data_IF_622400212942
#
_entry.id   IF_622400212942
#
_cell.length_a   1.000
_cell.length_b   1.000
_cell.length_c   1.000
_cell.angle_alpha   90.00
_cell.angle_beta   90.00
_cell.angle_gamma   90.00
#
_symmetry.space_group_name_H-M   'P 1'
#
loop_
_entity.id
_entity.type
_entity.pdbx_description
1 polymer ?
#
# COMPACT_ATOMS: atom_id res chain seq x y z
N UNK A 1 -45.85 -39.25 42.50
CA UNK A 1 -45.46 -38.40 41.22
C UNK A 1 -45.18 -36.90 41.28
N UNK A 2 -44.16 -36.92 41.29
CA UNK A 2 -43.49 -35.48 41.16
C UNK A 2 -42.62 -35.11 40.19
N UNK A 3 -42.72 -34.71 39.17
CA UNK A 3 -42.04 -34.08 38.27
C UNK A 3 -41.18 -33.28 38.42
N UNK A 4 -39.52 -32.76 38.38
CA UNK A 4 -39.22 -32.04 38.37
C UNK A 4 -38.12 -31.42 37.39
N UNK A 5 -38.44 -30.18 36.54
CA UNK A 5 -37.85 -29.22 36.11
C UNK A 5 -36.32 -29.28 36.39
N UNK A 6 -35.28 -29.55 35.51
CA UNK A 6 -34.02 -29.61 35.23
C UNK A 6 -33.08 -29.33 34.14
N UNK A 7 -34.27 -28.16 32.93
CA UNK A 7 -33.51 -28.20 32.02
C UNK A 7 -33.69 -26.52 31.41
N UNK A 8 -32.82 -25.86 31.79
CA UNK A 8 -32.74 -24.36 31.67
C UNK A 8 -31.20 -23.31 32.26
N UNK A 9 -30.62 -23.96 32.70
CA UNK A 9 -29.59 -23.72 33.54
C UNK A 9 -28.42 -23.34 32.70
N UNK A 10 -28.26 -24.49 31.63
CA UNK A 10 -27.09 -25.24 31.26
C UNK A 10 -26.73 -24.44 29.95
N UNK A 11 -27.88 -23.85 29.27
CA UNK A 11 -27.88 -23.09 28.26
C UNK A 11 -27.34 -21.54 28.07
N UNK A 12 -27.61 -21.04 29.40
CA UNK A 12 -27.37 -20.10 29.72
C UNK A 12 -25.34 -19.52 29.89
N UNK A 13 -24.44 -20.28 30.32
CA UNK A 13 -23.55 -20.80 30.75
C UNK A 13 -22.38 -20.66 29.64
N UNK A 14 -23.06 -21.65 28.31
CA UNK A 14 -22.06 -21.38 27.44
C UNK A 14 -22.46 -20.10 26.06
N UNK A 15 -23.55 -19.42 26.32
CA UNK A 15 -23.01 -18.47 25.30
C UNK A 15 -22.20 -17.35 25.83
N UNK A 16 -22.49 -16.98 26.90
CA UNK A 16 -21.03 -16.09 27.86
C UNK A 16 -19.94 -16.39 27.71
N UNK A 17 -19.86 -17.65 27.70
CA UNK A 17 -18.32 -18.48 27.08
C UNK A 17 -17.56 -18.09 26.19
N UNK A 18 -18.67 -18.23 24.35
CA UNK A 18 -18.11 -18.17 23.28
C UNK A 18 -17.91 -16.74 23.25
N UNK A 19 -18.90 -15.50 24.07
CA UNK A 19 -18.75 -14.39 23.59
C UNK A 19 -17.42 -13.49 24.38
N UNK A 20 -16.77 -14.54 26.15
CA UNK A 20 -15.50 -13.88 26.36
C UNK A 20 -14.59 -14.47 25.98
N UNK A 21 -14.49 -15.56 25.08
CA UNK A 21 -13.43 -16.19 23.80
C UNK A 21 -13.46 -15.52 22.69
N UNK A 22 -14.57 -14.77 22.17
CA UNK A 22 -13.91 -14.26 21.19
C UNK A 22 -13.36 -12.53 21.30
N UNK A 23 -13.59 -12.32 22.16
CA UNK A 23 -13.18 -10.59 22.85
C UNK A 23 -11.58 -11.00 23.44
N UNK A 24 -11.04 -12.20 23.91
CA UNK A 24 -9.70 -12.55 24.37
C UNK A 24 -8.76 -12.84 23.04
N UNK A 25 -9.61 -13.25 21.96
CA UNK A 25 -9.08 -13.27 20.69
C UNK A 25 -8.73 -11.88 20.18
N UNK A 26 -9.28 -10.93 20.63
CA UNK A 26 -9.37 -9.43 19.19
C UNK A 26 -8.40 -8.85 20.56
N UNK A 27 -8.12 -9.18 21.85
CA UNK A 27 -7.31 -8.54 22.60
C UNK A 27 -5.97 -9.47 22.64
N UNK A 28 -5.78 -10.55 22.03
CA UNK A 28 -5.07 -11.21 21.94
C UNK A 28 -3.96 -11.10 20.49
N UNK A 29 -4.99 -10.57 19.43
CA UNK A 29 -4.42 -9.78 18.17
C UNK A 29 -3.94 -8.46 18.65
N UNK A 30 -4.39 -7.62 19.18
CA UNK A 30 -3.88 -6.73 19.71
C UNK A 30 -2.31 -6.78 20.82
N UNK A 31 -2.24 -7.64 21.18
CA UNK A 31 -1.54 -8.04 22.16
C UNK A 31 -0.15 -8.28 21.50
N UNK A 32 -0.29 -9.11 20.19
CA UNK A 32 0.63 -9.79 19.64
C UNK A 32 1.10 -8.34 18.55
N UNK A 33 0.36 -7.51 17.86
CA UNK A 33 0.80 -6.36 17.29
C UNK A 33 1.16 -5.06 18.10
N UNK A 34 1.11 -5.18 19.63
CA UNK A 34 1.93 -4.46 20.30
C UNK A 34 3.08 -4.64 20.91
N UNK A 35 3.31 -6.67 20.85
CA UNK A 35 4.73 -7.36 21.12
C UNK A 35 5.38 -7.23 20.22
N UNK A 36 5.22 -7.38 18.76
CA UNK A 36 6.15 -7.00 17.40
C UNK A 36 6.60 -5.82 17.80
N UNK A 37 6.09 -4.38 17.86
CA UNK A 37 6.07 -3.48 18.00
C UNK A 37 7.03 -3.05 19.30
N UNK A 38 6.99 -3.35 20.08
CA UNK A 38 7.86 -3.73 21.56
C UNK A 38 8.91 -4.23 21.15
N UNK A 39 9.15 -5.42 20.54
CA UNK A 39 10.38 -5.75 20.22
C UNK A 39 11.12 -4.52 19.49
N UNK A 40 10.40 -4.23 18.31
CA UNK A 40 10.56 -3.24 17.19
C UNK A 40 11.48 -1.98 17.95
N UNK A 41 10.71 -1.48 18.72
CA UNK A 41 11.04 -0.07 19.50
C UNK A 41 12.42 -0.39 20.62
N UNK A 42 12.74 -1.90 20.20
CA UNK A 42 14.00 -2.35 21.47
C UNK A 42 15.27 -2.59 20.37
N UNK A 43 15.06 -2.84 19.09
CA UNK A 43 16.01 -2.65 18.50
C UNK A 43 16.47 -1.33 17.90
N UNK A 44 15.16 -0.38 17.74
CA UNK A 44 15.26 0.76 17.06
C UNK A 44 16.86 1.85 18.13
N UNK A 45 16.85 1.51 20.10
CA UNK A 45 18.09 2.08 20.39
C UNK A 45 19.51 1.19 20.12
N UNK A 46 19.68 0.30 19.19
CA UNK A 46 21.31 -0.17 19.09
C UNK A 46 21.44 0.51 17.71
N UNK A 47 20.57 1.04 16.58
CA UNK A 47 21.53 1.76 15.13
C UNK A 47 21.40 3.14 14.98
N UNK A 48 23.04 3.50 15.65
CA UNK A 48 23.21 4.21 15.28
C UNK A 48 25.08 4.48 14.99
N UNK A 49 24.78 4.22 13.79
CA UNK A 49 26.00 4.18 12.96
C UNK A 49 25.43 3.98 11.46
N UNK A 50 26.39 5.05 10.72
CA UNK A 50 25.80 5.67 9.16
C UNK A 50 26.43 5.32 8.26
N UNK A 51 24.96 5.59 7.29
CA UNK A 51 24.89 4.53 5.97
C UNK A 51 25.27 5.31 4.92
N UNK A 52 26.10 4.79 4.06
CA UNK A 52 26.13 4.81 2.52
C UNK A 52 25.11 4.47 1.77
N UNK A 53 24.77 5.51 0.75
CA UNK A 53 23.58 5.29 0.45
C UNK A 53 22.85 4.21 -0.34
N UNK A 54 22.06 2.99 -0.10
CA UNK A 54 21.53 1.93 -0.48
C UNK A 54 20.98 1.82 -1.66
N UNK A 55 21.66 2.86 -3.11
CA UNK A 55 20.65 2.84 -4.13
C UNK A 55 19.80 1.12 -4.58
N UNK A 56 18.49 0.93 -4.54
CA UNK A 56 18.38 0.01 -4.83
C UNK A 56 18.22 -0.15 -6.69
N UNK A 57 18.32 -1.24 -6.98
CA UNK A 57 18.31 -1.75 -8.92
C UNK A 57 17.64 -0.09 -9.08
N UNK A 58 18.01 0.30 -10.33
CA UNK A 58 17.58 1.68 -10.71
C UNK A 58 16.02 0.67 -11.65
N UNK A 59 14.79 1.29 -11.18
CA UNK A 59 13.46 1.11 -11.59
C UNK A 59 13.08 1.15 -12.99
N UNK A 60 12.39 0.44 -13.76
CA UNK A 60 12.26 1.30 -14.83
C UNK A 60 11.42 2.37 -15.15
N UNK A 61 11.72 3.07 -16.57
CA UNK A 61 11.40 4.74 -16.28
C UNK A 61 10.01 4.87 -16.22
N UNK A 62 9.92 5.60 -15.31
CA UNK A 62 8.25 5.96 -15.34
C UNK A 62 7.85 6.92 -16.44
N UNK A 63 6.21 5.77 -17.14
CA UNK A 63 6.20 6.40 -18.03
C UNK A 63 5.54 7.52 -17.95
N UNK A 64 6.04 8.81 -18.40
CA UNK A 64 5.38 10.09 -18.89
C UNK A 64 6.56 11.05 -17.90
N UNK A 65 7.34 10.87 -16.81
CA UNK A 65 8.42 11.57 -16.13
C UNK A 65 9.18 11.83 -17.20
N UNK A 66 9.72 13.28 -17.09
CA UNK A 66 10.70 14.04 -17.69
C UNK A 66 11.38 15.21 -16.41
N UNK A 67 12.65 14.82 -16.55
CA UNK A 67 13.78 15.46 -15.71
C UNK A 67 13.25 17.24 -15.65
N UNK A 68 13.25 17.71 -14.50
CA UNK A 68 12.69 19.33 -14.49
C UNK A 68 13.63 20.02 -13.46
N UNK A 69 13.41 21.58 -13.97
CA UNK A 69 14.38 22.61 -12.90
C UNK A 69 13.61 23.37 -12.10
N UNK A 70 11.96 23.14 -11.81
CA UNK A 70 10.94 24.09 -11.26
C UNK A 70 11.42 23.37 -9.82
N UNK A 71 12.00 22.17 -9.18
CA UNK A 71 12.20 22.34 -7.83
C UNK A 71 13.02 22.92 -7.68
N UNK A 72 13.13 23.51 -5.89
CA UNK A 72 13.77 24.12 -5.07
C UNK A 72 15.13 23.29 -4.95
N UNK A 73 15.31 22.13 -4.73
CA UNK A 73 16.27 21.14 -3.96
C UNK A 73 17.21 20.71 -5.75
N UNK A 74 18.54 20.42 -5.86
CA UNK A 74 19.43 19.93 -6.23
C UNK A 74 19.26 18.28 -6.74
N UNK A 75 19.40 18.02 -7.84
CA UNK A 75 19.12 16.70 -7.93
C UNK A 75 20.42 16.07 -6.98
N UNK A 76 20.28 15.09 -6.60
CA UNK A 76 20.95 14.14 -5.99
C UNK A 76 21.49 14.90 -4.54
N UNK A 77 20.83 15.77 -4.27
CA UNK A 77 20.68 16.43 -2.96
C UNK A 77 20.16 15.09 -1.96
N UNK A 78 20.66 15.44 -0.62
CA UNK A 78 19.91 14.22 0.58
C UNK A 78 18.87 14.86 1.00
N UNK A 79 17.36 14.41 0.72
CA UNK A 79 16.41 14.55 1.74
C UNK A 79 16.22 15.11 2.78
N UNK A 80 15.73 15.63 3.67
CA UNK A 80 15.30 15.91 5.07
C UNK A 80 14.44 15.02 5.50
N UNK A 81 15.32 13.77 6.62
CA UNK A 81 14.22 12.80 7.08
C UNK A 81 13.00 13.23 7.71
N UNK A 82 12.68 14.49 8.35
CA UNK A 82 11.70 14.76 8.41
C UNK A 82 10.53 15.61 7.57
N UNK A 83 10.60 15.20 6.30
CA UNK A 83 9.69 15.93 4.95
C UNK A 83 10.07 17.06 4.65
N UNK A 84 10.58 17.88 5.50
CA UNK A 84 11.08 19.31 5.48
C UNK A 84 11.59 19.63 3.80
N UNK A 85 12.23 18.98 2.82
CA UNK A 85 12.75 19.60 1.92
C UNK A 85 11.83 18.48 0.78
N UNK A 86 10.86 18.12 1.11
CA UNK A 86 9.82 17.58 -0.18
C UNK A 86 9.38 18.95 -0.81
N UNK A 87 9.27 18.59 -2.04
CA UNK A 87 8.74 19.61 -3.07
C UNK A 87 7.29 18.95 -4.07
N UNK A 88 6.11 19.65 -4.16
CA UNK A 88 5.28 19.31 -5.18
C UNK A 88 4.81 20.48 -5.41
N UNK A 89 4.48 20.34 -7.01
CA UNK A 89 3.52 21.51 -7.41
C UNK A 89 3.08 20.49 -8.29
N UNK A 90 1.59 20.99 -7.98
CA UNK A 90 0.27 20.60 -8.61
C UNK A 90 -0.67 21.51 -9.71
N UNK A 91 0.04 22.87 -9.95
CA UNK A 91 -0.57 24.05 -10.43
C UNK A 91 -1.32 23.51 -11.82
N UNK A 92 -0.59 22.50 -12.95
CA UNK A 92 -0.93 21.88 -13.91
C UNK A 92 -1.87 20.71 -13.84
N UNK A 93 -1.90 20.54 -13.09
CA UNK A 93 -2.99 19.20 -12.54
C UNK A 93 -4.17 19.77 -12.52
N UNK A 94 -5.20 18.98 -13.10
CA UNK A 94 -6.88 19.66 -13.02
C UNK A 94 -7.60 18.03 -13.00
N UNK A 95 -8.94 18.65 -12.35
CA UNK A 95 -9.75 17.36 -12.25
C UNK A 95 -11.39 17.47 -12.77
N UNK A 96 -11.31 16.52 -13.68
CA UNK A 96 -12.74 16.71 -14.83
C UNK A 96 -13.79 16.03 -13.68
N UNK A 97 -14.78 16.70 -13.08
CA UNK A 97 -16.15 16.21 -12.38
C UNK A 97 -16.86 15.46 -13.32
N UNK A 98 -16.56 14.64 -14.34
CA UNK A 98 -17.70 14.54 -15.50
C UNK A 98 -17.20 13.10 -15.37
N UNK A 99 -15.89 13.30 -15.42
CA UNK A 99 -15.45 11.48 -15.86
C UNK A 99 -14.65 10.77 -14.27
N UNK A 100 -14.12 12.12 -13.72
CA UNK A 100 -13.40 11.67 -12.15
C UNK A 100 -12.19 11.78 -12.72
N UNK A 101 -11.75 12.09 -13.58
CA UNK A 101 -10.19 11.55 -13.89
C UNK A 101 -9.54 13.48 -13.67
N UNK A 102 -8.02 12.86 -13.02
CA UNK A 102 -6.84 13.94 -13.41
C UNK A 102 -6.52 13.71 -14.37
N UNK A 103 -6.44 15.06 -15.06
CA UNK A 103 -5.57 15.10 -16.56
C UNK A 103 -4.64 16.48 -16.10
N UNK A 104 -3.32 16.24 -16.88
CA UNK A 104 -1.91 17.71 -16.76
C UNK A 104 -1.02 16.99 -16.52
N UNK A 105 0.00 17.71 -15.36
CA UNK A 105 0.91 16.92 -14.89
C UNK A 105 1.27 17.72 -13.20
N UNK A 106 2.27 17.17 -12.57
CA UNK A 106 3.07 17.21 -11.58
C UNK A 106 4.39 17.31 -11.42
N UNK A 107 5.10 18.75 -10.58
CA UNK A 107 6.34 18.20 -10.58
C UNK A 107 6.36 18.22 -9.36
N UNK A 108 7.82 16.79 -9.03
CA UNK A 108 7.58 16.80 -7.33
C UNK A 108 9.67 16.44 -7.43
N UNK A 109 10.15 16.61 -6.26
CA UNK A 109 11.62 16.44 -6.65
C UNK A 109 11.89 14.94 -5.56
N UNK A 110 10.79 13.87 -5.79
CA UNK A 110 10.66 12.53 -5.02
C UNK A 110 11.06 12.65 -3.56
N UNK A 111 11.42 13.33 -2.89
CA UNK A 111 12.00 13.51 -1.49
C UNK A 111 10.24 12.99 -0.19
N UNK A 112 10.38 12.27 0.74
CA UNK A 112 9.47 11.87 1.20
C UNK A 112 9.32 13.33 2.00
N UNK A 113 7.70 12.98 2.27
CA UNK A 113 6.88 13.96 2.83
C UNK A 113 6.51 14.12 4.55
N UNK A 114 7.02 12.64 5.04
CA UNK A 114 6.68 12.45 6.25
C UNK A 114 8.20 12.38 6.61
N UNK A 115 8.06 11.96 8.19
CA UNK A 115 9.05 11.78 8.67
C UNK A 115 9.45 10.03 8.40
N UNK A 116 10.87 10.09 7.33
CA UNK A 116 10.95 8.90 7.44
C UNK A 116 12.11 8.22 8.62
N UNK A 117 11.58 7.49 9.42
CA UNK A 117 12.52 6.79 10.32
C UNK A 117 14.00 6.32 10.12
N UNK A 118 14.05 5.44 8.78
CA UNK A 118 15.50 5.01 8.48
C UNK A 118 15.76 4.42 6.97
N UNK A 119 17.15 5.20 6.77
CA UNK A 119 17.59 5.49 5.41
C UNK A 119 17.68 6.70 4.96
N UNK A 120 18.04 7.36 3.99
CA UNK A 120 17.88 8.33 3.37
C UNK A 120 17.62 8.12 1.92
N UNK A 121 17.16 9.12 1.22
CA UNK A 121 16.68 9.38 0.07
C UNK A 121 17.22 10.89 -0.63
N UNK A 122 17.64 10.55 -1.85
CA UNK A 122 18.28 11.63 -2.72
C UNK A 122 17.04 12.08 -3.52
N UNK A 123 16.90 14.00 -3.89
CA UNK A 123 16.28 14.36 -4.49
C UNK A 123 16.35 14.20 -6.04
N UNK A 124 15.13 14.04 -7.12
CA UNK A 124 15.20 13.87 -8.38
C UNK A 124 14.44 14.92 -8.89
N UNK A 125 14.68 15.92 -9.09
CA UNK A 125 13.43 16.80 -9.82
C UNK A 125 12.68 16.28 -11.15
N UNK A 126 11.70 16.11 -10.96
CA UNK A 126 10.90 15.67 -12.57
C UNK A 126 9.20 15.98 -12.45
N UNK A 127 8.75 16.09 -13.69
CA UNK A 127 7.64 16.44 -14.07
C UNK A 127 7.33 14.83 -14.78
N UNK A 128 5.89 14.70 -13.74
CA UNK A 128 4.83 13.46 -14.47
C UNK A 128 3.87 14.22 -14.87
N UNK A 129 3.76 13.56 -16.02
CA UNK A 129 2.59 13.77 -16.73
C UNK A 129 1.17 12.61 -16.38
N UNK A 130 0.26 13.16 -16.09
CA UNK A 130 -0.94 12.23 -16.00
C UNK A 130 -2.41 12.81 -16.79
N UNK A 131 -3.02 11.37 -16.89
CA UNK A 131 -2.35 10.34 -17.12
C UNK A 131 -0.56 9.70 -17.82
N UNK A 132 -0.39 8.85 -17.37
CA UNK A 132 0.87 8.57 -18.00
C UNK A 132 0.65 7.85 -19.09
N UNK A 133 1.57 8.51 -20.47
CA UNK A 133 1.55 8.07 -22.03
C UNK A 133 1.05 6.27 -21.80
N UNK A 134 2.08 5.62 -20.87
CA UNK A 134 1.77 4.01 -21.31
C UNK A 134 0.46 3.81 -20.94
N UNK A 135 -0.58 4.28 -20.18
CA UNK A 135 -1.70 3.89 -19.91
C UNK A 135 -3.07 4.15 -21.14
N UNK A 136 -2.76 3.81 -22.20
CA UNK A 136 -3.37 3.74 -23.82
C UNK A 136 -4.90 3.43 -23.59
N UNK A 137 -5.26 2.26 -22.47
CA UNK A 137 -6.94 2.12 -22.42
C UNK A 137 -6.70 1.11 -21.24
N UNK A 138 -8.20 1.40 -20.64
CA UNK A 138 -8.30 0.58 -19.22
C UNK A 138 -9.64 -0.03 -19.59
N UNK A 139 -8.96 -2.16 -19.00
CA UNK A 139 -8.45 -1.63 -17.94
C UNK A 139 -6.95 -2.40 -18.48
N UNK A 140 -6.00 -2.19 -18.01
CA UNK A 140 -4.84 -2.27 -18.21
C UNK A 140 -4.08 -2.38 -16.44
N UNK A 141 -2.82 -3.67 -16.96
CA UNK A 141 -1.68 -3.76 -16.13
C UNK A 141 -0.98 -2.56 -15.37
N UNK A 142 -1.22 -1.99 -14.18
CA UNK A 142 0.35 -1.42 -13.44
C UNK A 142 1.46 -2.32 -13.58
N UNK A 143 2.19 -1.25 -13.89
CA UNK A 143 4.00 -1.59 -13.69
C UNK A 143 3.94 -2.34 -12.57
N UNK A 144 4.65 -3.36 -12.62
CA UNK A 144 4.98 -4.35 -11.50
C UNK A 144 5.97 -3.78 -10.66
N UNK A 145 7.33 -3.19 -10.96
CA UNK A 145 8.16 -2.45 -10.20
C UNK A 145 8.56 -0.87 -10.21
N UNK A 146 7.68 -0.38 -10.57
CA UNK A 146 7.35 1.11 -10.53
C UNK A 146 5.98 2.01 -10.14
N UNK A 147 6.08 3.10 -10.96
CA UNK A 147 5.27 4.18 -10.23
C UNK A 147 3.86 3.68 -11.05
N UNK A 148 3.01 3.43 -10.23
CA UNK A 148 1.55 3.14 -9.90
C UNK A 148 0.86 4.25 -10.05
N UNK A 149 1.29 5.28 -9.05
CA UNK A 149 0.51 6.40 -8.68
C UNK A 149 1.49 7.41 -8.04
N UNK A 150 0.85 8.69 -7.46
CA UNK A 150 1.35 9.69 -6.86
C UNK A 150 0.60 10.32 -5.89
N UNK A 151 1.11 10.50 -4.68
CA UNK A 151 0.56 11.01 -3.21
C UNK A 151 0.46 12.43 -3.77
N UNK A 152 -1.05 13.38 -3.59
CA UNK A 152 -1.38 14.26 -3.56
C UNK A 152 -0.25 15.32 -3.18
N UNK A 153 -0.81 15.03 -1.48
CA UNK A 153 -0.16 15.71 -0.22
C UNK A 153 1.40 16.04 -0.78
N UNK A 154 2.41 15.08 -1.23
CA UNK A 154 4.17 15.37 -1.19
C UNK A 154 4.54 14.93 -2.40
N UNK A 155 3.20 14.68 -3.60
CA UNK A 155 4.19 14.14 -5.09
C UNK A 155 5.22 12.84 -4.23
N UNK A 156 4.89 11.70 -3.60
CA UNK A 156 5.78 10.94 -3.29
C UNK A 156 4.95 9.47 -4.11
N UNK A 157 6.16 9.23 -4.69
CA UNK A 157 6.00 7.99 -5.09
C UNK A 157 5.06 6.85 -5.22
N UNK A 158 4.11 6.11 -5.74
CA UNK A 158 3.42 4.55 -4.92
C UNK A 158 3.56 4.13 -6.12
N UNK A 159 4.51 2.97 -5.55
CA UNK A 159 4.53 1.80 -6.40
C UNK A 159 3.47 0.89 -6.19
N UNK A 160 3.67 -0.78 -7.23
CA UNK A 160 2.92 -1.51 -6.67
C UNK A 160 3.11 -2.03 -5.57
N UNK A 161 3.02 -3.26 -4.76
CA UNK A 161 3.45 -4.42 -3.30
C UNK A 161 4.56 -4.67 -3.94
N UNK A 162 5.16 -4.50 -4.88
CA UNK A 162 6.50 -5.63 -5.18
C UNK A 162 7.86 -4.92 -5.56
N UNK A 163 8.81 -5.88 -4.63
CA UNK A 163 10.38 -5.17 -5.47
C UNK A 163 11.21 -6.06 -6.45
N UNK A 164 12.41 -5.84 -6.78
CA UNK A 164 13.11 -6.14 -7.61
C UNK A 164 13.86 -7.41 -6.74
N UNK A 165 13.61 -7.80 -5.23
CA UNK A 165 13.88 -8.50 -4.59
C UNK A 165 15.11 -8.45 -3.81
N UNK A 166 15.60 -8.92 -2.58
CA UNK A 166 16.70 -8.93 -2.00
C UNK A 166 17.32 -10.08 -2.44
N UNK A 167 18.46 -10.49 -2.96
CA UNK A 167 19.18 -10.82 -3.66
C UNK A 167 20.66 -11.05 -3.54
N UNK A 168 21.26 -12.17 -2.83
CA UNK A 168 22.54 -12.36 -2.74
C UNK A 168 23.21 -11.60 -2.44
N UNK A 169 24.93 -12.26 -1.92
CA UNK A 169 25.72 -11.63 -1.19
C UNK A 169 26.95 -10.83 -1.49
N UNK A 170 26.69 -9.89 -3.16
CA UNK A 170 27.83 -10.12 -3.60
C UNK A 170 27.83 -8.42 -3.55
N UNK A 171 27.28 -7.57 -3.08
CA UNK A 171 26.79 -6.40 -2.81
C UNK A 171 27.30 -5.38 -1.36
N UNK A 172 27.18 -3.94 -1.07
CA UNK A 172 27.15 -3.08 -0.30
C UNK A 172 25.17 -3.63 -0.23
N UNK A 173 24.90 -3.46 0.58
CA UNK A 173 23.23 -2.80 1.29
C UNK A 173 22.48 -4.60 1.06
N UNK A 174 22.77 -5.80 1.65
CA UNK A 174 21.29 -6.66 1.92
C UNK A 174 20.55 -6.62 3.18
N UNK A 175 20.21 -6.89 3.25
CA UNK A 175 18.87 -6.63 5.00
C UNK A 175 19.41 -7.62 5.49
N UNK A 176 20.07 -9.14 5.31
CA UNK A 176 20.49 -9.88 6.11
C UNK A 176 22.08 -9.52 5.57
N UNK A 177 23.13 -9.69 6.84
CA UNK A 177 24.56 -10.10 6.72
C UNK A 177 24.85 -11.71 5.79
N UNK A 178 26.28 -11.83 4.79
CA UNK A 178 25.79 -12.63 3.81
C UNK A 178 25.95 -14.33 4.22
N UNK A 179 25.36 -14.50 5.41
CA UNK A 179 25.00 -16.07 5.86
C UNK A 179 23.57 -15.87 6.17
N UNK A 180 22.73 -14.79 5.50
CA UNK A 180 21.27 -14.86 6.16
C UNK A 180 20.33 -14.80 5.20
N UNK A 181 19.00 -14.74 4.90
CA UNK A 181 18.14 -15.00 4.31
C UNK A 181 17.55 -14.06 2.96
N UNK A 182 17.02 -14.44 2.06
CA UNK A 182 17.03 -13.92 0.79
C UNK A 182 15.10 -13.74 -0.01
N UNK A 183 14.84 -12.37 -0.26
CA UNK A 183 13.39 -12.44 -0.71
C UNK A 183 13.74 -12.23 -2.33
N UNK A 184 13.11 -13.90 -3.54
CA UNK A 184 12.61 -13.32 -4.65
C UNK A 184 12.31 -12.26 -5.45
N UNK A 185 12.74 -11.86 -6.42
CA UNK A 185 11.73 -10.51 -6.80
C UNK A 185 10.31 -10.86 -6.94
N UNK A 186 10.01 -9.92 -6.96
CA UNK A 186 8.38 -10.45 -7.17
C UNK A 186 7.15 -10.48 -6.18
N UNK A 187 7.95 -10.92 -5.32
CA UNK A 187 7.57 -10.93 -3.93
C UNK A 187 6.70 -9.65 -3.25
N UNK A 188 5.94 -9.29 -2.31
CA UNK A 188 5.55 -8.69 -1.91
C UNK A 188 6.31 -7.87 -0.88
N UNK A 189 6.58 -6.72 -0.64
CA UNK A 189 7.53 -5.76 0.26
C UNK A 189 7.21 -6.40 1.73
N UNK A 190 5.93 -6.97 1.96
CA UNK A 190 5.94 -6.76 3.64
C UNK A 190 5.79 -7.91 3.76
N UNK A 191 5.69 -8.76 3.38
CA UNK A 191 5.97 -10.21 3.11
C UNK A 191 6.87 -10.79 2.98
N UNK A 192 7.85 -9.83 2.06
CA UNK A 192 9.33 -10.05 1.92
C UNK A 192 9.96 -9.71 3.38
N UNK A 193 9.58 -8.56 3.77
CA UNK A 193 10.34 -7.43 5.39
C UNK A 193 9.80 -9.08 6.29
N UNK A 194 8.78 -9.59 6.64
CA UNK A 194 8.40 -10.50 7.63
C UNK A 194 9.15 -11.49 7.29
N UNK A 195 9.66 -12.10 6.56
CA UNK A 195 10.30 -13.07 6.27
C UNK A 195 11.78 -12.77 6.71
N UNK A 196 12.52 -12.08 6.08
CA UNK A 196 13.84 -11.44 6.54
C UNK A 196 13.89 -11.04 7.93
N UNK A 197 12.93 -10.19 8.89
CA UNK A 197 13.02 -10.35 10.35
C UNK A 197 12.89 -11.98 11.01
N UNK A 198 12.05 -12.70 10.27
CA UNK A 198 11.94 -13.96 10.83
C UNK A 198 13.36 -14.79 10.60
N UNK A 199 14.11 -14.57 9.64
CA UNK A 199 15.34 -15.70 8.89
C UNK A 199 16.60 -14.65 8.92
N UNK A 200 17.25 -13.76 9.10
CA UNK A 200 17.96 -13.13 9.44
C UNK A 200 18.15 -13.50 10.82
N UNK A 201 19.37 -14.44 10.85
CA UNK A 201 19.90 -14.39 11.94
C UNK A 201 20.77 -13.09 12.83
N UNK A 202 21.32 -12.82 12.18
CA UNK A 202 22.41 -11.46 12.71
C UNK A 202 22.66 -10.16 11.59
N UNK A 203 22.71 -8.99 12.30
CA UNK A 203 22.92 -7.94 11.72
C UNK A 203 21.98 -7.41 10.47
N UNK A 204 20.80 -7.10 10.91
CA UNK A 204 19.94 -6.74 10.08
C UNK A 204 19.92 -5.69 9.65
N UNK A 205 19.44 -4.94 8.22
CA UNK A 205 20.04 -3.74 8.07
C UNK A 205 18.46 -3.05 7.63
N UNK A 206 18.00 -2.71 8.93
CA UNK A 206 16.59 -1.86 8.61
C UNK A 206 16.38 -0.67 7.89
N UNK A 207 17.29 -0.01 7.40
CA UNK A 207 17.59 1.00 6.64
C UNK A 207 16.88 0.71 5.06
N UNK A 208 16.95 -0.48 4.73
CA UNK A 208 15.93 -1.00 3.71
C UNK A 208 14.71 -1.63 3.87
N UNK A 209 14.15 -1.45 4.64
CA UNK A 209 13.30 -1.84 4.85
C UNK A 209 12.12 -0.82 5.29
N UNK A 210 11.15 -0.76 4.75
CA UNK A 210 9.55 0.27 5.01
C UNK A 210 9.67 0.99 6.40
N UNK A 211 9.43 2.03 6.38
CA UNK A 211 8.78 3.05 7.17
C UNK A 211 7.39 3.03 7.93
N UNK A 212 7.59 3.83 9.42
CA UNK A 212 6.08 3.48 9.41
C UNK A 212 4.94 4.33 8.57
N UNK A 213 5.33 4.61 7.65
CA UNK A 213 4.60 5.38 6.39
C UNK A 213 4.10 4.58 5.09
N UNK A 214 4.86 3.18 5.52
CA UNK A 214 4.42 2.14 4.64
C UNK A 214 5.82 2.34 3.06
N UNK A 215 6.37 3.05 3.05
CA UNK A 215 7.53 3.82 1.98
C UNK A 215 9.54 3.48 2.95
N UNK A 216 10.17 3.36 1.28
CA UNK A 216 11.45 3.17 1.77
C UNK A 216 12.37 3.41 0.52
N UNK A 217 13.32 3.21 0.35
CA UNK A 217 14.46 3.44 -0.61
C UNK A 217 14.50 4.65 -1.35
N UNK A 218 15.25 4.92 -2.32
CA UNK A 218 15.45 5.64 -3.20
C UNK A 218 15.62 5.55 -4.39
N UNK A 219 14.78 6.76 -5.16
CA UNK A 219 13.66 7.81 -4.74
C UNK A 219 13.04 6.99 -3.40
N UNK A 220 12.13 7.82 -2.61
CA UNK A 220 11.45 7.87 -1.67
C UNK A 220 10.28 7.24 -2.43
N UNK A 221 9.57 6.08 -1.99
CA UNK A 221 8.81 5.16 -2.55
C UNK A 221 8.00 4.90 -1.52
N UNK A 222 6.07 4.47 -1.48
CA UNK A 222 5.56 3.91 -0.73
C UNK A 222 4.87 2.23 -1.49
N UNK A 223 4.67 1.17 -0.79
CA UNK A 223 4.36 0.08 -1.91
C UNK A 223 2.89 -0.54 -0.65
N UNK A 224 2.77 0.37 0.20
CA UNK A 224 1.76 0.09 1.06
C UNK A 224 0.29 0.68 1.15
N UNK A 225 -0.15 0.77 2.55
CA UNK A 225 -1.27 1.81 2.46
C UNK A 225 -0.38 2.55 3.16
N UNK A 226 -0.45 4.07 2.40
CA UNK A 226 0.45 5.52 2.45
C UNK A 226 -0.46 6.24 4.00
N UNK A 227 -0.30 5.57 5.03
CA UNK A 227 -1.09 5.57 6.00
C UNK A 227 -0.87 7.27 6.67
N UNK A 228 0.35 7.72 6.33
CA UNK A 228 0.34 8.83 6.60
C UNK A 228 0.44 10.28 6.04
N UNK A 229 -0.47 9.89 4.43
CA UNK A 229 -0.67 10.92 3.81
C UNK A 229 -2.40 11.14 3.91
N UNK A 230 -3.00 10.59 4.57
CA UNK A 230 -4.60 10.65 4.72
C UNK A 230 -4.83 10.24 6.73
N UNK A 231 -6.04 10.51 6.70
CA UNK A 231 -6.64 10.34 8.03
C UNK A 231 -7.30 8.76 8.28
N UNK A 232 -6.78 7.95 9.02
CA UNK A 232 -7.67 6.89 8.85
C UNK A 232 -8.49 6.81 9.81
N UNK A 233 -8.81 7.82 10.63
CA UNK A 233 -10.35 8.12 11.52
C UNK A 233 -11.23 8.71 11.07
N UNK A 234 -11.47 9.24 9.82
CA UNK A 234 -12.60 9.36 8.68
C UNK A 234 -14.12 9.17 9.48
N UNK A 235 -14.59 9.86 10.26
CA UNK A 235 -16.50 9.31 9.85
C UNK A 235 -17.00 10.32 9.11
N UNK A 236 -17.19 9.26 7.86
CA UNK A 236 -17.23 9.50 6.47
C UNK A 236 -16.55 8.81 5.16
N UNK A 237 -16.52 9.24 4.25
CA UNK A 237 -15.85 8.94 3.06
C UNK A 237 -14.24 9.25 3.26
N UNK A 238 -13.62 8.62 3.52
CA UNK A 238 -12.08 9.25 3.54
C UNK A 238 -11.00 9.76 2.30
N UNK A 239 -10.44 10.68 2.71
CA UNK A 239 -10.11 11.68 1.87
C UNK A 239 -9.25 11.09 0.85
N UNK A 240 -8.96 12.10 -0.36
CA UNK A 240 -8.23 11.93 -2.00
C UNK A 240 -7.00 11.75 -1.10
N UNK A 241 -6.22 10.41 -1.45
CA UNK A 241 -4.60 9.96 -1.12
C UNK A 241 -3.50 10.90 -2.18
N UNK A 242 -4.63 10.01 -3.52
CA UNK A 242 -3.60 10.38 -4.67
C UNK A 242 -4.05 10.19 -5.99
N UNK A 243 -3.14 10.28 -7.10
CA UNK A 243 -3.86 10.00 -8.26
C UNK A 243 -3.16 8.99 -9.09
N UNK A 244 -3.57 8.10 -9.09
CA UNK A 244 -3.16 7.02 -10.48
C UNK A 244 -2.73 7.69 -11.47
N UNK A 245 -1.94 6.59 -12.15
CA UNK A 245 -1.51 7.11 -13.50
C UNK A 245 -2.24 6.64 -14.80
N UNK A 246 -3.53 6.01 -14.60
CA UNK A 246 -4.78 6.15 -15.25
C UNK A 246 -5.57 7.58 -15.41
N UNK A 247 -5.00 8.18 -14.32
CA UNK A 247 -5.93 9.49 -13.55
C UNK A 247 -6.50 9.52 -12.81
N UNK A 248 -7.25 8.18 -12.11
CA UNK A 248 -8.67 7.76 -11.34
C UNK A 248 -7.89 8.69 -9.63
N UNK A 249 -9.17 9.18 -9.13
CA UNK A 249 -8.18 9.56 -7.59
C UNK A 249 -8.08 7.84 -6.81
N UNK A 250 -7.36 8.06 -5.98
CA UNK A 250 -7.14 7.35 -4.90
C UNK A 250 -7.53 7.70 -3.58
N UNK A 251 -8.33 6.62 -2.79
CA UNK A 251 -8.85 7.61 -1.61
C UNK A 251 -8.40 6.66 -0.35
N UNK A 252 -8.48 7.29 1.07
CA UNK A 252 -8.30 6.24 2.05
C UNK A 252 -9.21 5.36 1.76
N UNK A 253 -9.26 4.57 3.03
CA UNK A 253 -9.68 2.71 3.33
C UNK A 253 -11.44 3.04 3.11
N UNK A 254 -12.13 4.16 3.76
CA UNK A 254 -13.31 3.83 3.92
C UNK A 254 -14.34 4.88 2.80
N UNK A 255 -15.28 3.94 2.63
CA UNK A 255 -16.40 4.86 1.87
C UNK A 255 -17.74 5.63 2.93
N UNK A 256 -17.85 5.19 4.54
CA UNK A 256 -18.64 5.83 5.11
C UNK A 256 -18.38 5.21 6.41
N UNK A 257 -18.17 6.13 7.14
CA UNK A 257 -18.21 5.70 8.79
C UNK A 257 -17.68 4.41 9.50
N UNK A 258 -16.13 4.53 9.06
CA UNK A 258 -15.36 3.65 8.99
C UNK A 258 -15.81 1.64 8.58
N UNK A 259 -16.51 1.87 7.88
CA UNK A 259 -16.79 1.02 6.95
C UNK A 259 -16.29 0.77 5.48
N UNK A 260 -15.42 -0.25 5.10
CA UNK A 260 -15.27 -0.05 3.59
C UNK A 260 -15.86 0.01 2.57
N UNK A 261 -16.00 -0.13 1.25
CA UNK A 261 -16.75 -0.55 -0.01
C UNK A 261 -17.04 -1.77 0.18
N UNK A 262 -17.91 -2.16 -0.30
CA UNK A 262 -18.39 -3.67 -0.55
C UNK A 262 -18.95 -3.75 -2.06
N UNK A 263 -18.20 -2.97 -3.17
CA UNK A 263 -18.45 -3.40 -4.51
C UNK A 263 -17.12 -3.14 -5.13
N UNK A 264 -15.59 -3.46 -4.38
CA UNK A 264 -14.22 -2.90 -5.05
C UNK A 264 -14.63 -4.03 -6.00
N UNK A 265 -13.88 -3.77 -7.09
CA UNK A 265 -12.99 -4.56 -8.25
C UNK A 265 -12.11 -4.97 -7.64
N UNK A 266 -11.60 -5.82 -8.44
CA UNK A 266 -10.07 -6.72 -8.32
C UNK A 266 -8.86 -5.62 -8.60
N UNK A 267 -9.02 -4.89 -8.82
CA UNK A 267 -8.24 -3.52 -9.48
C UNK A 267 -8.15 -2.58 -7.88
N UNK A 268 -9.24 -2.47 -7.06
CA UNK A 268 -9.74 -1.97 -5.51
C UNK A 268 -10.45 -0.74 -6.02
N UNK A 269 -11.12 -0.35 -7.43
CA UNK A 269 -11.67 0.89 -7.99
C UNK A 269 -13.38 0.00 -7.84
N UNK A 270 -14.36 1.35 -7.67
CA UNK A 270 -15.48 0.95 -8.07
C UNK A 270 -16.25 2.63 -8.48
N UNK A 271 -17.03 2.65 -8.86
CA UNK A 271 -17.85 3.98 -8.94
C UNK A 271 -18.89 4.08 -7.83
N UNK A 272 -18.51 5.17 -7.32
CA UNK A 272 -19.04 5.73 -6.13
C UNK A 272 -18.97 7.16 -6.27
N UNK A 273 -19.94 8.10 -4.47
CA UNK A 273 -19.59 9.32 -4.42
C UNK A 273 -18.69 10.02 -3.73
N UNK A 274 -18.07 10.35 -4.39
CA UNK A 274 -16.47 11.12 -3.97
C UNK A 274 -17.19 12.35 -3.32
N UNK A 275 -16.64 12.80 -2.05
CA UNK A 275 -16.42 13.96 -1.14
C UNK A 275 -15.93 15.43 -1.97
N UNK A 276 -16.04 16.34 -1.25
CA UNK A 276 -15.61 17.89 -1.93
C UNK A 276 -14.54 17.77 -1.63
N UNK A 277 -13.56 18.19 -2.00
CA UNK A 277 -12.00 18.53 -1.95
C UNK A 277 -11.43 19.72 -2.88
N UNK A 278 -11.66 20.60 -2.45
CA UNK A 278 -11.76 22.03 -3.72
C UNK A 278 -10.32 22.18 -3.81
N UNK A 279 -9.34 22.05 -3.05
CA UNK A 279 -7.59 22.08 -2.97
C UNK A 279 -7.37 21.18 -4.03
N UNK A 280 -8.09 19.69 -4.45
CA UNK A 280 -7.74 18.84 -5.81
C UNK A 280 -8.53 19.30 -6.79
N UNK A 281 -9.47 20.43 -7.00
CA UNK A 281 -10.43 20.50 -7.83
C UNK A 281 -11.62 20.23 -7.74
N UNK A 282 -12.01 18.77 -6.46
CA UNK A 282 -12.70 18.01 -6.28
C UNK A 282 -14.27 19.21 -5.99
N UNK A 283 -14.70 20.19 -6.61
CA UNK A 283 -15.69 21.17 -6.12
C UNK A 283 -16.97 20.87 -5.94
N UNK A 284 -17.61 19.70 -6.26
CA UNK A 284 -18.46 19.13 -5.62
C UNK A 284 -18.37 17.45 -5.87
N UNK A 285 -19.41 17.06 -4.65
CA UNK A 285 -19.91 15.46 -4.88
C UNK A 285 -20.21 14.85 -6.27
N UNK A 286 -19.42 13.91 -6.74
CA UNK A 286 -19.98 13.39 -7.84
C UNK A 286 -19.47 11.89 -7.95
N UNK A 287 -20.54 11.22 -8.48
CA UNK A 287 -20.28 10.05 -8.78
C UNK A 287 -19.49 9.30 -9.94
N UNK A 288 -18.50 8.80 -9.52
CA UNK A 288 -17.54 8.65 -10.46
C UNK A 288 -16.70 7.41 -10.33
N UNK A 289 -15.85 6.60 -10.73
CA UNK A 289 -15.04 5.64 -10.70
C UNK A 289 -13.71 6.23 -10.12
N UNK A 290 -13.04 5.34 -9.03
CA UNK A 290 -12.15 5.74 -7.71
C UNK A 290 -11.62 4.46 -7.23
N UNK A 291 -10.33 5.00 -6.59
CA UNK A 291 -9.63 3.09 -5.80
C UNK A 291 -9.67 3.76 -4.58
N UNK A 292 -9.80 2.73 -3.79
CA UNK A 292 -9.63 2.98 -1.96
C UNK A 292 -8.28 1.96 -2.12
N UNK A 293 -7.44 2.94 -1.37
CA UNK A 293 -6.62 2.00 -0.69
C UNK A 293 -6.79 0.60 0.37
N UNK A 294 -6.28 -0.38 0.57
CA UNK A 294 -6.28 -1.54 1.25
C UNK A 294 -5.15 -1.63 2.46
N UNK A 295 -5.35 -1.74 3.78
CA UNK A 295 -4.40 -2.57 4.46
C UNK A 295 -3.83 -3.77 4.81
N UNK A 296 -3.14 -4.34 5.23
CA UNK A 296 -2.69 -5.24 5.76
C UNK A 296 -3.17 -6.62 6.94
N UNK A 297 -4.27 -5.60 7.45
CA UNK A 297 -5.08 -6.33 8.49
C UNK A 297 -5.97 -6.96 7.96
N UNK A 298 -6.78 -6.66 7.38
CA UNK A 298 -7.32 -7.22 6.18
C UNK A 298 -7.34 -8.34 5.06
N UNK A 299 -6.14 -7.64 3.87
CA UNK A 299 -5.77 -8.30 2.78
C UNK A 299 -4.18 -9.36 3.96
N UNK A 300 -3.95 -10.42 3.29
CA UNK A 300 -2.49 -11.10 3.64
C UNK A 300 -1.65 -10.02 3.06
N UNK A 301 -1.40 -9.24 1.95
CA UNK A 301 -0.81 -8.24 1.34
C UNK A 301 -1.24 -6.61 1.46
N UNK A 302 -0.76 -5.67 1.76
CA UNK A 302 -1.20 -4.31 1.56
C UNK A 302 -0.76 -3.64 0.36
N UNK A 303 -2.18 -3.42 0.23
CA UNK A 303 -1.94 -2.74 -1.53
C UNK A 303 -2.58 -1.63 -2.10
N UNK A 304 -2.29 -0.70 -2.92
CA UNK A 304 -2.75 -0.01 -3.24
C UNK A 304 -3.39 -0.37 -4.63
N UNK A 305 -2.44 -0.26 -6.00
CA UNK A 305 -3.42 -1.21 -6.81
C UNK A 305 -2.85 -2.29 -7.83
N UNK A 306 -3.68 -2.97 -7.79
CA UNK A 306 -3.53 -4.47 -8.92
C UNK A 306 -3.57 -4.46 -10.24
N UNK A 307 -4.36 -2.93 -10.60
CA UNK A 307 -4.90 -2.95 -11.84
C UNK A 307 -5.20 -1.44 -12.13
N UNK A 308 -4.89 -1.06 -13.45
CA UNK A 308 -6.23 0.21 -13.94
C UNK A 308 -7.35 -0.56 -14.64
N UNK A 309 -8.66 -0.08 -13.52
CA UNK A 309 -9.89 -0.47 -13.81
C UNK A 309 -10.23 0.17 -14.79
N UNK A 310 -11.89 -0.45 -14.84
CA UNK A 310 -13.21 0.26 -15.91
C UNK A 310 -14.14 1.05 -15.58
N UNK A 311 -14.84 2.43 -15.62
CA UNK A 311 -15.90 2.76 -15.09
C UNK A 311 -16.93 2.12 -15.59
N UNK A 312 -17.38 1.15 -16.40
CA UNK A 312 -18.24 0.46 -17.26
C UNK A 312 -18.61 -1.13 -16.64
N UNK A 313 -17.22 -1.52 -16.68
CA UNK A 313 -17.35 -2.85 -15.65
C UNK A 313 -16.18 -3.34 -15.09
N UNK A 314 -16.60 -3.45 -13.68
CA UNK A 314 -16.04 -4.61 -12.50
C UNK A 314 -14.95 -5.33 -12.97
N UNK A 315 -13.87 -4.76 -12.93
CA UNK A 315 -12.95 -6.49 -13.43
C UNK A 315 -12.99 -7.30 -11.97
N UNK A 316 -13.02 -8.45 -12.75
CA UNK A 316 -12.89 -9.87 -12.16
C UNK A 316 -11.36 -10.37 -12.07
N UNK A 317 -11.09 -11.24 -11.04
CA UNK A 317 -9.99 -11.44 -10.78
C UNK A 317 -9.02 -12.39 -12.02
N UNK A 318 -9.96 -13.31 -12.64
CA UNK A 318 -9.62 -13.56 -14.35
C UNK A 318 -9.04 -12.60 -15.31
N UNK A 319 -10.07 -11.80 -15.41
CA UNK A 319 -9.58 -10.47 -16.45
C UNK A 319 -8.50 -9.91 -15.67
N UNK A 320 -8.11 -9.44 -14.03
CA UNK A 320 -6.78 -9.03 -13.92
C UNK A 320 -5.90 -10.15 -13.78
N UNK A 321 -5.55 -11.21 -13.68
CA UNK A 321 -4.56 -11.93 -13.85
C UNK A 321 -4.21 -12.05 -15.32
N UNK A 322 -5.51 -12.34 -16.24
CA UNK A 322 -4.52 -12.13 -17.67
C UNK A 322 -3.91 -10.72 -17.97
N UNK A 323 -3.31 -9.84 -17.46
CA UNK A 323 -3.04 -8.62 -17.42
C UNK A 323 -1.50 -8.64 -17.26
N UNK A 324 -1.11 -10.30 -16.52
CA UNK A 324 0.16 -10.27 -16.16
C UNK A 324 0.28 -11.82 -16.47
N UNK A 325 1.54 -12.15 -16.87
CA UNK A 325 1.89 -13.26 -17.79
C UNK A 325 2.34 -14.12 -16.90
N UNK A 326 2.76 -13.44 -15.77
CA UNK A 326 3.71 -14.37 -14.53
C UNK A 326 2.73 -14.79 -13.39
N UNK A 327 1.46 -14.28 -13.59
CA UNK A 327 0.32 -14.17 -12.90
C UNK A 327 -0.47 -15.72 -12.90
N UNK A 328 0.70 -16.59 -13.07
CA UNK A 328 0.30 -17.98 -13.51
C UNK A 328 -0.01 -19.32 -11.95
N UNK A 329 -0.48 -18.63 -10.76
CA UNK A 329 -0.52 -19.66 -9.91
C UNK A 329 0.56 -20.98 -9.40
N UNK A 330 1.85 -20.69 -10.06
CA UNK A 330 3.08 -20.98 -9.34
C UNK A 330 3.37 -20.51 -7.78
N UNK A 331 3.08 -21.33 -7.38
CA UNK A 331 3.10 -20.77 -5.70
C UNK A 331 4.76 -20.87 -5.17
N UNK A 332 5.23 -19.73 -4.79
CA UNK A 332 6.10 -19.47 -3.51
C UNK A 332 5.91 -19.52 -2.70
N UNK A 333 6.76 -20.82 -1.19
CA UNK A 333 6.42 -21.04 -0.48
C UNK A 333 7.60 -20.28 0.50
N UNK A 334 6.83 -19.05 1.42
CA UNK A 334 7.08 -18.08 2.62
C UNK A 334 7.08 -18.64 4.03
N UNK A 335 8.37 -18.43 4.56
CA UNK A 335 8.43 -18.81 5.92
C UNK A 335 8.64 -17.52 6.60
N UNK A 336 7.29 -17.32 7.95
CA UNK A 336 7.21 -15.47 8.56
C UNK A 336 7.85 -16.26 10.03
N UNK A 337 7.44 -15.21 11.31
CA UNK A 337 7.35 -15.10 12.46
C UNK A 337 5.85 -16.17 12.72
N UNK A 338 4.87 -15.61 11.82
CA UNK A 338 3.65 -15.91 12.05
C UNK A 338 3.31 -16.88 11.03
N UNK A 339 3.73 -17.77 10.14
CA UNK A 339 3.43 -18.70 10.14
C UNK A 339 4.16 -19.46 7.92
N UNK A 340 3.96 -20.40 7.98
CA UNK A 340 4.04 -20.52 6.22
C UNK A 340 3.07 -20.00 5.38
N UNK A 341 2.97 -19.13 4.15
CA UNK A 341 2.34 -18.63 3.43
C UNK A 341 3.03 -19.19 2.02
N UNK A 342 1.51 -19.12 1.25
CA UNK A 342 2.14 -18.75 -0.38
C UNK A 342 1.78 -17.95 -1.47
N UNK A 343 2.72 -17.53 -1.76
CA UNK A 343 2.67 -16.10 -2.59
C UNK A 343 2.69 -16.27 -4.12
N UNK A 344 2.09 -15.69 -5.05
CA UNK A 344 2.26 -15.78 -6.35
C UNK A 344 3.17 -14.30 -6.67
N UNK A 345 4.10 -14.86 -7.34
CA UNK A 345 5.53 -13.69 -7.48
C UNK A 345 4.77 -12.94 -8.67
N UNK A 346 4.97 -11.52 -8.53
CA UNK A 346 4.78 -10.65 -9.65
C UNK A 346 3.43 -10.73 -10.16
N UNK A 347 2.24 -11.43 -9.27
CA UNK A 347 0.92 -11.09 -9.69
C UNK A 347 0.21 -10.56 -8.75
N UNK A 348 0.05 -8.76 -9.06
CA UNK A 348 -1.29 -7.72 -8.05
C UNK A 348 -2.16 -8.34 -8.40
N UNK A 349 -2.96 -9.65 -8.16
CA UNK A 349 -4.70 -9.75 -8.72
C UNK A 349 -4.76 -10.98 -7.69
N UNK A 350 -5.62 -10.46 -6.57
CA UNK A 350 -5.98 -11.14 -5.75
C UNK A 350 -7.86 -10.93 -5.56
N UNK A 351 -9.07 -12.09 -4.78
CA UNK A 351 -9.92 -11.56 -4.67
C UNK A 351 -10.29 -10.37 -2.94
N UNK A 352 -11.28 -9.69 -3.54
CA UNK A 352 -11.45 -8.23 -2.93
C UNK A 352 -12.53 -9.23 -1.55
N UNK A 353 -11.94 -9.61 -0.58
CA UNK A 353 -11.72 -9.66 1.03
C UNK A 353 -12.75 -8.62 1.19
N UNK A 354 -13.77 -8.65 1.58
CA UNK A 354 -14.94 -6.68 1.87
C UNK A 354 -14.99 -7.52 3.51
N UNK A 355 -14.54 -6.79 4.38
CA UNK A 355 -14.33 -6.63 5.56
C UNK A 355 -15.73 -6.05 5.92
N UNK A 356 -16.54 -6.37 6.65
CA UNK A 356 -18.11 -5.78 7.43
C UNK A 356 -18.87 -5.72 6.11
N UNK A 357 -19.09 -6.30 5.08
CA UNK A 357 -19.91 -6.81 4.12
C UNK A 357 -20.78 -7.80 4.92
N UNK A 358 -22.07 -7.71 5.25
CA UNK A 358 -23.11 -8.92 4.81
C UNK A 358 -23.16 -8.83 4.00
N UNK A 359 -23.30 -9.97 3.87
CA UNK A 359 -23.74 -10.73 2.53
C UNK A 359 -25.27 -10.28 1.65
N UNK A 360 -25.12 -8.99 1.29
CA UNK A 360 -26.53 -8.68 0.93
C UNK A 360 -26.56 -8.97 -0.46
N UNK A 361 -27.50 -9.99 -0.50
CA UNK A 361 -27.50 -10.56 -1.30
C UNK A 361 -27.55 -10.07 -2.77
N UNK A 362 -26.64 -9.51 -4.03
CA UNK A 362 -26.57 -9.17 -5.29
C UNK A 362 -28.02 -9.33 -5.80
N UNK A 363 -29.09 -8.84 -5.74
CA UNK A 363 -30.04 -8.77 -6.70
C UNK A 363 -30.04 -8.14 -7.83
N UNK A 364 -29.94 -9.37 -8.95
CA UNK A 364 -29.92 -8.82 -10.25
C UNK A 364 -31.09 -7.92 -10.92
#
# INVERSE_FOLDING_TARGET
MKFTFLISTALYTAASAQHLASSYAHYAKELHASASRLEFDRALKEAHLGGRGLQGPPGPSNSGSVPSSDCDTTDGDVCANDGSSNYVDRTNLSYDLTTGKFSGSMVTNECNDQLRQYGFSSASCEEQTVPAPSVTSTPSGTPLLGRIAMTLSGGVNIYSAFEAGFNDCDVDGQPCACSGASCPGGMDVKTCEEHLYHACTSDVVYQMFMDSCGGHATPYHIHTDPICNYESSDNGHSTLVGVSMDGYGIYGKFETDQQRPCDLDVCHGHVGFVPVQEEHGVTKSVEVYHYHVQDSDVYPYTWTLGCYGDPKTPIDLETCKSLYDDCDDDLYTVETGDGTFEVDLYCPCFEVVQEGCDSQTATM
#
